data_IF_262283889462
#
_entry.id   IF_262283889462
#
_cell.length_a   1.000
_cell.length_b   1.000
_cell.length_c   1.000
_cell.angle_alpha   90.00
_cell.angle_beta   90.00
_cell.angle_gamma   90.00
#
_symmetry.space_group_name_H-M   'P 1'
#
loop_
_entity.id
_entity.type
_entity.pdbx_description
1 polymer ?
#
# COMPACT_ATOMS: atom_id res chain seq x y z
N UNK A 1 20.40 8.71 0.03
CA UNK A 1 20.54 7.26 -0.18
C UNK A 1 19.39 6.77 -0.96
N UNK A 2 19.58 6.47 -2.17
CA UNK A 2 18.41 5.82 -3.04
C UNK A 2 18.79 4.16 -2.95
N UNK A 3 17.32 3.89 -2.47
CA UNK A 3 17.02 2.22 -2.64
C UNK A 3 16.83 2.14 -3.94
N UNK A 4 17.37 1.23 -5.07
CA UNK A 4 16.98 0.84 -6.31
C UNK A 4 17.36 -1.16 -6.21
N UNK A 5 16.39 -1.36 -6.62
CA UNK A 5 16.07 -2.88 -7.38
C UNK A 5 16.93 -3.44 -7.70
N UNK A 6 17.85 -4.18 -7.77
CA UNK A 6 18.51 -5.20 -8.73
C UNK A 6 17.92 -5.64 -9.73
N UNK A 7 18.12 -5.66 -10.85
CA UNK A 7 17.46 -6.61 -12.12
C UNK A 7 18.73 -6.76 -12.89
N UNK A 8 18.55 -7.55 -14.20
CA UNK A 8 19.45 -8.09 -14.73
C UNK A 8 19.45 -6.73 -15.76
N UNK A 9 18.58 -5.55 -15.87
CA UNK A 9 18.25 -4.99 -16.83
C UNK A 9 18.60 -3.78 -16.37
N UNK A 10 18.92 -3.38 -14.99
CA UNK A 10 18.81 -2.56 -14.47
C UNK A 10 19.72 -1.21 -14.94
N UNK A 11 19.00 -0.19 -15.42
CA UNK A 11 19.95 1.03 -15.67
C UNK A 11 19.99 2.50 -14.48
N UNK A 12 20.72 2.51 -13.63
CA UNK A 12 21.01 3.54 -12.69
C UNK A 12 20.06 5.12 -13.28
N UNK A 13 20.24 5.14 -14.48
CA UNK A 13 19.88 6.66 -15.68
C UNK A 13 18.00 5.95 -15.78
N UNK A 14 17.25 5.17 -15.55
CA UNK A 14 16.04 4.91 -15.21
C UNK A 14 15.81 4.86 -13.98
N UNK A 15 14.59 6.11 -13.67
CA UNK A 15 13.64 6.17 -12.56
C UNK A 15 13.23 4.43 -11.91
N UNK A 16 13.88 3.71 -11.14
CA UNK A 16 13.50 1.97 -10.42
C UNK A 16 12.06 2.55 -10.22
N UNK A 17 11.39 1.59 -10.99
CA UNK A 17 9.54 1.70 -10.99
C UNK A 17 9.12 1.47 -10.57
N UNK A 18 9.64 1.14 -9.33
CA UNK A 18 9.09 0.03 -7.64
C UNK A 18 9.14 1.33 -6.65
N UNK A 19 8.42 2.06 -6.67
CA UNK A 19 7.48 2.66 -5.27
C UNK A 19 6.83 2.24 -4.48
N UNK A 20 6.45 1.98 -3.51
CA UNK A 20 5.57 1.73 -2.92
C UNK A 20 4.33 2.69 -2.81
N UNK A 21 3.27 2.41 -3.42
CA UNK A 21 1.98 2.88 -3.47
C UNK A 21 1.10 3.16 -2.62
N UNK A 22 0.55 4.41 -2.62
CA UNK A 22 -0.74 4.12 -1.11
C UNK A 22 -2.13 4.27 -1.96
N UNK A 23 -2.99 2.94 -1.78
CA UNK A 23 -4.22 2.91 -2.42
C UNK A 23 -5.16 3.18 -0.78
N UNK A 24 -6.23 4.06 -1.43
CA UNK A 24 -7.21 4.71 -0.68
C UNK A 24 -8.52 3.94 -0.99
N UNK A 25 -9.08 3.09 0.18
CA UNK A 25 -10.16 3.03 0.27
C UNK A 25 -11.26 3.62 0.67
N UNK A 26 -12.34 4.76 -0.23
CA UNK A 26 -13.24 5.90 0.68
C UNK A 26 -14.61 4.81 1.14
N UNK A 27 -14.96 5.39 2.54
CA UNK A 27 -16.35 4.83 2.47
C UNK A 27 -16.15 3.28 3.08
N UNK A 28 -15.68 3.18 3.57
CA UNK A 28 -14.97 1.25 4.05
C UNK A 28 -16.41 1.43 4.98
N UNK A 29 -17.02 0.49 5.45
CA UNK A 29 -17.81 0.41 6.26
C UNK A 29 -16.70 0.23 7.34
N UNK A 30 -17.21 0.71 9.10
CA UNK A 30 -16.16 0.26 10.40
C UNK A 30 -16.11 -1.61 10.22
N UNK A 31 -17.02 -2.00 9.47
CA UNK A 31 -16.70 -3.35 10.11
C UNK A 31 -15.52 -4.45 9.15
N UNK A 32 -15.39 -3.85 7.85
CA UNK A 32 -14.30 -4.25 6.66
C UNK A 32 -13.00 -3.52 7.14
N UNK A 33 -12.97 -2.32 8.52
CA UNK A 33 -12.05 -2.14 9.07
C UNK A 33 -11.25 -3.16 9.67
N UNK A 34 -10.68 -4.58 8.86
CA UNK A 34 -10.04 -5.37 9.71
C UNK A 34 -8.41 -5.49 8.98
N UNK A 35 -7.26 -5.58 8.96
CA UNK A 35 -6.27 -6.04 8.42
C UNK A 35 -6.07 -6.74 7.07
N UNK A 36 -6.84 -7.86 7.64
CA UNK A 36 -6.55 -9.53 6.42
C UNK A 36 -7.90 -8.62 5.59
N UNK A 37 -8.90 -8.55 5.56
CA UNK A 37 -9.56 -7.66 4.47
C UNK A 37 -9.38 -6.77 3.75
N UNK A 38 -8.35 -5.96 4.22
CA UNK A 38 -7.92 -4.53 3.35
C UNK A 38 -6.72 -4.90 3.08
N UNK A 39 -5.88 -6.51 3.40
CA UNK A 39 -4.72 -7.13 2.53
C UNK A 39 -5.67 -7.76 1.85
N UNK A 40 -6.27 -8.36 1.56
CA UNK A 40 -7.15 -9.11 0.67
C UNK A 40 -7.47 -8.39 -0.19
N UNK A 41 -8.07 -7.17 0.24
CA UNK A 41 -8.91 -6.05 -1.15
C UNK A 41 -7.64 -5.70 -1.96
N UNK A 42 -5.99 -5.35 -0.99
CA UNK A 42 -5.10 -4.69 -2.01
C UNK A 42 -3.82 -5.65 -2.14
N UNK A 43 -4.53 -6.95 -2.22
CA UNK A 43 -3.92 -7.65 -3.07
C UNK A 43 -3.98 -7.91 -4.15
N UNK A 44 -5.38 -6.95 -4.71
CA UNK A 44 -5.48 -7.26 -6.45
C UNK A 44 -4.68 -5.97 -7.03
N UNK A 45 -4.29 -5.37 -6.49
CA UNK A 45 -3.73 -4.13 -6.77
C UNK A 45 -2.10 -3.86 -6.71
N UNK A 46 -1.53 -4.96 -5.92
CA UNK A 46 -0.09 -5.43 -5.77
C UNK A 46 0.19 -5.81 -4.32
N UNK A 47 1.42 -6.19 -3.70
CA UNK A 47 1.39 -6.71 -2.18
C UNK A 47 1.13 -5.75 -2.03
N UNK A 48 0.28 -6.12 -0.58
CA UNK A 48 0.38 -5.43 0.57
C UNK A 48 1.51 -5.31 1.41
N UNK A 49 1.63 -4.04 1.72
CA UNK A 49 3.02 -4.04 2.88
C UNK A 49 2.49 -3.50 4.35
N UNK A 50 1.43 -2.64 4.48
CA UNK A 50 1.11 -1.98 5.78
C UNK A 50 -0.03 -1.09 5.42
N UNK A 51 -0.74 -0.79 6.49
CA UNK A 51 -1.97 0.13 6.33
C UNK A 51 -1.15 1.85 7.41
N UNK A 52 -1.48 2.84 7.11
CA UNK A 52 -1.32 4.27 7.40
C UNK A 52 -1.65 3.61 8.78
N UNK A 53 -1.56 4.72 9.85
CA UNK A 53 -1.53 5.39 11.22
C UNK A 53 -3.00 5.47 11.39
N UNK A 54 -3.79 5.98 10.38
CA UNK A 54 -5.38 6.58 11.19
C UNK A 54 -5.97 5.10 10.70
N UNK A 55 -5.43 4.14 9.55
CA UNK A 55 -6.20 3.06 9.35
C UNK A 55 -6.09 2.14 10.60
N UNK A 56 -4.72 1.43 11.33
CA UNK A 56 -4.13 1.17 11.86
C UNK A 56 -5.08 1.01 13.44
N UNK A 57 -5.04 3.03 13.52
CA UNK A 57 -5.89 3.49 14.87
C UNK A 57 -7.17 3.62 14.83
N UNK A 58 -8.03 3.39 13.59
CA UNK A 58 -9.28 3.88 13.31
C UNK A 58 -9.52 4.60 13.68
N UNK A 59 -8.98 5.94 13.53
CA UNK A 59 -9.41 7.34 14.27
C UNK A 59 -9.83 8.10 12.97
N UNK A 60 -9.76 7.79 12.12
CA UNK A 60 -10.24 7.84 10.77
C UNK A 60 -10.94 7.29 9.85
N UNK A 61 -11.99 6.62 10.38
CA UNK A 61 -13.18 5.61 9.52
C UNK A 61 -13.08 5.75 8.71
N UNK A 62 -13.56 6.99 8.06
CA UNK A 62 -13.64 7.65 6.47
C UNK A 62 -12.76 7.28 5.36
N UNK A 63 -11.65 6.60 5.41
CA UNK A 63 -10.70 6.45 4.56
C UNK A 63 -9.62 5.23 5.28
N UNK A 64 -9.40 3.98 4.65
CA UNK A 64 -9.00 3.20 4.93
C UNK A 64 -7.78 3.12 3.67
N UNK A 65 -6.30 3.36 4.21
CA UNK A 65 -5.17 3.09 3.50
C UNK A 65 -4.16 2.38 3.55
N UNK A 66 -4.03 1.44 2.20
CA UNK A 66 -2.74 0.60 2.01
C UNK A 66 -1.52 1.07 1.03
N UNK A 67 -0.58 0.00 1.97
CA UNK A 67 0.38 0.73 1.19
C UNK A 67 0.83 -0.60 0.26
N UNK A 68 0.95 -0.28 -1.55
CA UNK A 68 1.30 -1.71 -1.77
C UNK A 68 2.53 -2.13 -2.71
N UNK A 69 2.97 -2.65 -3.38
CA UNK A 69 4.30 -3.11 -4.33
C UNK A 69 3.48 -3.47 -5.36
#
# INVERSE_FOLDING_TARGET
MRLLKWSPNFDVREESPIAPAWISFPKVHLHFFNMQILFGLASLFGRPLQTDQATASLSRPSVARVLIY
#
